data_IF_637185251191
#
_entry.id   IF_637185251191
#
_cell.length_a   1.000
_cell.length_b   1.000
_cell.length_c   1.000
_cell.angle_alpha   90.00
_cell.angle_beta   90.00
_cell.angle_gamma   90.00
#
_symmetry.space_group_name_H-M   'P 1'
#
loop_
_entity.id
_entity.type
_entity.pdbx_description
1 polymer ?
#
# COMPACT_ATOMS: atom_id res chain seq x y z
N UNK A 1 -54.71 -0.24 6.71
CA UNK A 1 -53.33 -1.54 6.24
C UNK A 1 -52.84 -0.45 5.32
N UNK A 2 -51.49 -0.60 5.13
CA UNK A 2 -51.08 -0.25 3.69
C UNK A 2 -49.80 0.52 4.12
N UNK A 3 -48.59 -0.15 4.68
CA UNK A 3 -47.54 0.24 5.17
C UNK A 3 -46.45 0.23 3.73
N UNK A 4 -45.41 0.72 3.20
CA UNK A 4 -45.26 1.01 2.23
C UNK A 4 -43.80 0.91 2.74
N UNK A 5 -43.37 -0.51 2.42
CA UNK A 5 -41.90 -0.85 2.36
C UNK A 5 -41.16 -0.51 1.76
N UNK A 6 -40.18 0.38 2.32
CA UNK A 6 -39.02 1.13 1.37
C UNK A 6 -37.72 -0.06 1.56
N UNK A 7 -37.28 -0.51 0.46
CA UNK A 7 -36.39 -1.95 0.37
C UNK A 7 -34.97 -0.88 0.00
N UNK A 8 -33.82 -0.92 0.95
CA UNK A 8 -33.13 -0.58 0.47
C UNK A 8 -31.93 -0.51 -0.78
N UNK A 9 -30.85 0.72 -1.07
CA UNK A 9 -30.31 0.36 -2.11
C UNK A 9 -29.33 -0.27 -1.84
N UNK A 10 -28.96 -1.33 -2.93
CA UNK A 10 -27.98 -2.05 -3.08
C UNK A 10 -26.14 -1.07 -2.86
N UNK A 11 -25.52 -1.08 -2.35
CA UNK A 11 -24.64 -0.52 -2.33
C UNK A 11 -23.52 -0.84 -3.91
N UNK A 12 -23.92 -0.63 -5.02
CA UNK A 12 -22.77 -0.89 -5.98
C UNK A 12 -21.99 -0.60 -6.05
N UNK A 13 -20.79 -1.24 -6.15
CA UNK A 13 -19.00 -0.98 -5.54
C UNK A 13 -18.72 0.06 -7.04
N UNK A 14 -18.04 0.84 -7.02
CA UNK A 14 -17.40 2.01 -7.62
C UNK A 14 -16.13 1.16 -8.48
N UNK A 15 -16.59 0.42 -9.92
CA UNK A 15 -15.94 0.08 -9.90
C UNK A 15 -14.43 0.86 -10.55
N UNK A 16 -13.64 0.01 -10.90
CA UNK A 16 -11.81 0.12 -10.94
C UNK A 16 -11.76 1.38 -11.89
N UNK A 17 -10.41 2.08 -12.36
CA UNK A 17 -10.61 2.45 -13.53
C UNK A 17 -10.09 1.14 -15.08
N UNK A 18 -10.76 0.84 -15.92
CA UNK A 18 -10.55 0.50 -17.29
C UNK A 18 -8.99 0.32 -17.78
N UNK A 19 -8.17 -0.98 -17.50
CA UNK A 19 -7.12 -0.93 -18.21
C UNK A 19 -6.28 -1.94 -17.52
N UNK A 20 -6.05 -1.78 -15.51
CA UNK A 20 -4.84 -1.98 -14.89
C UNK A 20 -6.12 -2.91 -13.75
N UNK A 21 -5.37 -4.54 -14.34
CA UNK A 21 -5.54 -5.81 -13.62
C UNK A 21 -4.07 -5.71 -12.58
N UNK A 22 -4.75 -5.57 -11.26
CA UNK A 22 -3.39 -5.49 -10.27
C UNK A 22 -2.55 -7.03 -10.37
N UNK A 23 -1.19 -7.38 -10.60
CA UNK A 23 -0.72 -8.32 -10.96
C UNK A 23 -0.97 -9.35 -9.66
N UNK A 24 -0.87 -10.73 -9.49
CA UNK A 24 -1.14 -11.61 -8.78
C UNK A 24 0.12 -11.94 -8.27
N UNK A 25 -0.53 -11.70 -6.80
CA UNK A 25 0.96 -12.36 -5.89
C UNK A 25 1.75 -13.70 -5.96
N UNK A 26 2.58 -14.36 -6.65
CA UNK A 26 2.96 -15.54 -7.17
C UNK A 26 3.80 -16.13 -5.87
N UNK A 27 3.21 -17.00 -4.92
CA UNK A 27 4.08 -17.46 -4.20
C UNK A 27 4.92 -18.33 -4.05
N UNK A 28 5.42 -18.69 -5.70
CA UNK A 28 6.74 -19.57 -6.21
C UNK A 28 7.88 -18.73 -5.97
N UNK A 29 7.77 -17.57 -6.24
CA UNK A 29 8.71 -16.20 -6.27
C UNK A 29 9.85 -16.36 -5.42
N UNK A 30 11.47 -16.79 -6.20
CA UNK A 30 11.92 -16.64 -4.87
C UNK A 30 12.49 -15.53 -4.56
N UNK A 31 13.32 -15.95 -2.60
CA UNK A 31 13.60 -14.48 -2.01
C UNK A 31 14.99 -14.45 -1.81
N UNK A 32 15.24 -12.54 -1.61
CA UNK A 32 16.83 -12.81 -1.43
C UNK A 32 17.17 -13.47 -0.88
N UNK A 33 18.55 -13.27 -1.10
CA UNK A 33 19.72 -14.36 -0.25
C UNK A 33 19.93 -13.66 0.59
N UNK A 34 19.44 -14.12 2.01
CA UNK A 34 19.75 -13.14 3.12
C UNK A 34 19.85 -14.12 4.30
N UNK A 35 20.84 -13.96 5.48
CA UNK A 35 21.37 -14.82 6.78
C UNK A 35 20.66 -14.61 7.45
N UNK A 36 19.19 -14.27 7.42
CA UNK A 36 18.31 -13.77 8.63
C UNK A 36 18.40 -12.68 9.57
N UNK A 37 17.85 -12.00 10.33
CA UNK A 37 17.79 -11.11 11.28
C UNK A 37 17.12 -11.27 11.85
N UNK A 38 17.31 -10.14 13.28
CA UNK A 38 16.00 -10.17 14.11
C UNK A 38 15.16 -9.27 13.70
N UNK A 39 15.19 -8.40 12.84
CA UNK A 39 14.25 -7.25 12.44
C UNK A 39 12.68 -7.49 11.41
N UNK A 40 13.16 -9.41 11.73
CA UNK A 40 12.06 -9.66 10.79
C UNK A 40 10.65 -9.83 10.65
N UNK A 41 9.46 -10.55 10.51
CA UNK A 41 8.21 -11.05 10.78
C UNK A 41 7.88 -11.48 12.33
N UNK A 42 7.24 -10.62 13.07
CA UNK A 42 6.85 -10.80 14.43
C UNK A 42 5.33 -11.38 14.88
N UNK A 43 5.00 -12.04 15.74
CA UNK A 43 4.07 -12.26 15.76
C UNK A 43 2.42 -11.83 15.44
N UNK A 44 2.71 -10.10 14.92
CA UNK A 44 1.76 -9.77 14.19
C UNK A 44 1.38 -9.77 12.56
N UNK A 45 2.32 -10.76 12.36
CA UNK A 45 2.60 -11.13 10.73
C UNK A 45 1.42 -12.31 10.67
N UNK A 46 1.30 -13.04 12.14
CA UNK A 46 0.36 -14.01 12.19
C UNK A 46 -1.04 -14.04 12.33
N UNK A 47 -1.17 -12.92 13.03
CA UNK A 47 -2.78 -12.44 13.57
C UNK A 47 -3.25 -11.06 13.11
N UNK A 48 -2.58 -10.26 12.57
CA UNK A 48 -2.89 -8.93 11.95
C UNK A 48 -2.88 -9.31 10.16
N UNK A 49 -1.51 -9.01 10.25
CA UNK A 49 -0.91 -8.73 8.92
C UNK A 49 0.36 -8.81 8.54
N UNK A 50 0.72 -9.25 6.92
CA UNK A 50 2.05 -8.65 6.63
C UNK A 50 2.22 -8.11 5.17
N UNK A 51 3.40 -7.72 5.12
CA UNK A 51 3.12 -7.35 3.49
C UNK A 51 3.91 -8.04 2.96
N UNK A 52 4.22 -8.03 1.26
CA UNK A 52 5.15 -8.15 0.61
C UNK A 52 5.01 -7.86 -0.55
N UNK A 53 6.84 -7.48 -0.94
CA UNK A 53 7.17 -6.58 -1.95
C UNK A 53 7.33 -7.70 -2.87
N UNK A 54 7.21 -7.20 -4.05
CA UNK A 54 7.85 -7.95 -5.30
C UNK A 54 8.63 -7.22 -6.87
N UNK A 55 9.76 -7.37 -7.01
CA UNK A 55 10.54 -6.77 -7.92
C UNK A 55 10.72 -7.55 -8.80
N UNK A 56 11.55 -7.07 -9.88
CA UNK A 56 12.42 -7.77 -10.87
C UNK A 56 13.59 -7.08 -11.12
N UNK A 57 15.12 -8.06 -10.28
CA UNK A 57 16.32 -7.56 -10.85
C UNK A 57 16.82 -7.67 -11.98
N UNK A 58 17.47 -6.64 -12.67
CA UNK A 58 18.47 -7.15 -14.16
C UNK A 58 19.65 -8.02 -13.79
N UNK A 59 20.18 -7.77 -13.15
CA UNK A 59 20.96 -8.45 -12.10
C UNK A 59 21.05 -9.44 -10.87
N UNK A 60 21.93 -10.39 -10.38
CA UNK A 60 22.44 -10.84 -9.20
C UNK A 60 23.30 -8.79 -8.24
N UNK A 61 22.69 -8.44 -7.32
CA UNK A 61 23.04 -7.67 -6.62
C UNK A 61 22.86 -7.53 -5.36
N UNK A 62 23.73 -6.55 -4.41
CA UNK A 62 23.78 -6.36 -3.27
C UNK A 62 22.84 -5.12 -3.20
N UNK A 63 22.03 -5.53 -1.88
CA UNK A 63 20.85 -4.58 -1.48
C UNK A 63 20.93 -3.87 0.52
N UNK A 64 20.75 -3.14 0.64
CA UNK A 64 20.35 -3.04 2.42
C UNK A 64 19.06 -3.41 2.44
N UNK A 65 19.17 -4.13 3.02
CA UNK A 65 17.19 -4.80 3.95
C UNK A 65 17.02 -3.29 4.77
N UNK A 66 15.66 -2.77 4.73
CA UNK A 66 14.74 -1.82 5.58
C UNK A 66 14.96 -2.29 7.22
N UNK A 67 15.24 -3.66 6.98
CA UNK A 67 15.56 -4.36 9.12
C UNK A 67 16.78 -4.08 9.20
N UNK A 68 18.04 -3.59 8.30
CA UNK A 68 19.02 -3.71 8.68
C UNK A 68 19.43 -5.13 8.42
N UNK A 69 20.61 -4.83 7.63
CA UNK A 69 21.76 -5.73 7.29
C UNK A 69 21.59 -5.70 5.51
N UNK A 70 22.95 -6.69 5.24
CA UNK A 70 22.76 -6.34 3.66
C UNK A 70 22.46 -7.77 2.87
N UNK A 71 21.29 -7.86 2.13
CA UNK A 71 20.92 -9.37 1.47
C UNK A 71 21.39 -9.10 -0.53
N UNK A 72 21.57 -9.99 -0.67
CA UNK A 72 21.69 -10.07 -2.26
C UNK A 72 20.48 -10.25 -3.19
N UNK A 73 20.03 -9.67 -4.02
CA UNK A 73 18.75 -9.78 -5.20
C UNK A 73 19.14 -10.73 -5.87
N UNK A 74 18.82 -11.63 -6.11
CA UNK A 74 18.42 -12.89 -7.20
C UNK A 74 18.17 -11.99 -8.65
N UNK A 75 19.37 -12.39 -9.74
CA UNK A 75 18.03 -12.01 -10.88
C UNK A 75 16.96 -12.87 -11.59
N UNK A 76 16.14 -12.19 -12.05
CA UNK A 76 14.88 -11.81 -12.09
C UNK A 76 13.92 -11.73 -11.26
N UNK A 77 12.76 -12.49 -10.83
CA UNK A 77 11.94 -11.79 -9.79
C UNK A 77 11.56 -12.42 -8.68
N UNK A 78 11.94 -11.39 -7.49
CA UNK A 78 12.25 -11.54 -6.33
C UNK A 78 11.30 -11.15 -5.28
N UNK A 79 10.91 -12.01 -4.44
CA UNK A 79 9.89 -12.04 -3.10
C UNK A 79 10.34 -11.63 -1.97
N UNK A 80 9.70 -10.61 -0.93
CA UNK A 80 10.09 -10.50 0.24
C UNK A 80 9.39 -10.17 1.00
N UNK A 81 9.01 -11.09 2.06
CA UNK A 81 8.15 -10.74 3.29
C UNK A 81 8.24 -9.40 4.01
N UNK A 82 7.61 -8.36 4.77
CA UNK A 82 8.14 -7.56 5.80
C UNK A 82 7.11 -7.52 6.71
N UNK A 83 6.98 -6.35 7.66
CA UNK A 83 6.36 -6.42 8.75
C UNK A 83 5.61 -5.11 8.40
N UNK A 84 5.82 -4.04 8.18
CA UNK A 84 5.15 -3.17 8.11
C UNK A 84 5.21 -2.57 6.34
N UNK A 85 4.62 -1.62 6.08
CA UNK A 85 4.45 -0.88 4.83
C UNK A 85 5.31 -0.02 4.82
N UNK A 86 5.68 0.55 5.65
CA UNK A 86 6.76 2.04 5.52
C UNK A 86 8.25 0.96 5.20
N UNK A 87 8.26 -0.07 5.66
CA UNK A 87 10.05 -1.06 5.26
C UNK A 87 9.68 -1.53 3.52
N UNK A 88 8.30 -1.87 3.06
CA UNK A 88 8.27 -1.95 1.68
C UNK A 88 8.46 -0.54 0.75
N UNK A 89 7.77 0.61 1.57
CA UNK A 89 8.14 2.01 1.04
C UNK A 89 9.59 2.42 0.68
N UNK A 90 10.39 2.14 2.07
CA UNK A 90 11.48 3.09 1.90
C UNK A 90 12.15 1.85 1.11
N UNK A 91 12.07 0.41 1.26
CA UNK A 91 13.16 -0.47 -0.22
C UNK A 91 12.76 0.11 -1.22
N UNK A 92 11.22 -0.02 -1.43
CA UNK A 92 10.74 0.54 -2.84
C UNK A 92 11.76 1.30 -3.47
N UNK A 93 11.28 2.64 -2.53
CA UNK A 93 12.13 4.07 -3.19
C UNK A 93 13.34 3.57 -3.66
N UNK A 94 14.46 2.99 -2.94
CA UNK A 94 15.25 2.57 -2.64
C UNK A 94 15.92 1.93 -3.74
N UNK A 95 15.05 1.12 -4.35
CA UNK A 95 14.88 0.36 -5.98
C UNK A 95 14.76 1.07 -6.60
N UNK A 96 13.62 2.16 -6.94
CA UNK A 96 13.73 3.11 -7.63
C UNK A 96 14.53 3.67 -8.36
N UNK A 97 15.23 4.61 -6.59
CA UNK A 97 16.32 5.78 -6.99
C UNK A 97 17.86 4.94 -7.41
N UNK A 98 18.22 4.17 -6.92
CA UNK A 98 19.65 3.30 -6.96
C UNK A 98 19.81 2.78 -8.14
N UNK A 99 18.48 2.02 -8.09
CA UNK A 99 18.49 0.21 -9.39
C UNK A 99 17.53 1.33 -10.50
N UNK A 100 16.77 1.63 -10.28
CA UNK A 100 16.00 1.87 -11.51
C UNK A 100 15.02 0.72 -11.89
N UNK A 101 14.68 -0.10 -10.62
CA UNK A 101 13.85 -1.08 -10.56
C UNK A 101 12.52 -0.83 -10.55
N UNK A 102 11.22 -1.34 -10.99
CA UNK A 102 9.97 -1.23 -10.46
C UNK A 102 9.51 -2.19 -9.44
N UNK A 103 8.62 -1.64 -8.88
CA UNK A 103 7.84 -2.75 -7.58
C UNK A 103 6.98 -2.72 -7.61
N UNK A 104 6.48 -3.85 -6.48
CA UNK A 104 4.60 -4.08 -5.96
C UNK A 104 4.78 -4.23 -5.34
N UNK A 105 4.01 -3.66 -4.14
CA UNK A 105 4.05 -4.89 -3.14
C UNK A 105 2.27 -4.66 -2.07
N UNK A 106 1.92 -5.81 -1.84
CA UNK A 106 0.65 -6.14 -1.55
C UNK A 106 0.66 -6.72 -0.03
N UNK A 107 -0.35 -6.34 0.83
CA UNK A 107 -0.51 -6.71 2.07
C UNK A 107 -1.55 -8.02 2.08
N UNK A 108 -0.90 -8.48 3.27
CA UNK A 108 -1.75 -10.22 3.16
C UNK A 108 -2.31 -10.64 4.52
N UNK A 109 -3.16 -10.41 4.72
CA UNK A 109 -3.92 -11.10 5.90
C UNK A 109 -3.82 -12.26 6.41
N UNK A 110 -4.00 -12.89 7.31
CA UNK A 110 -3.81 -14.17 8.14
C UNK A 110 -5.10 -15.13 7.18
N UNK A 111 -6.20 -14.62 6.87
CA UNK A 111 -6.56 -15.05 6.26
C UNK A 111 -7.06 -15.67 4.59
N UNK A 112 -5.77 -15.60 4.52
CA UNK A 112 -4.99 -15.06 2.87
C UNK A 112 -5.43 -14.47 2.21
N UNK A 113 -6.18 -13.51 2.33
CA UNK A 113 -6.90 -12.34 1.57
C UNK A 113 -5.70 -11.62 1.21
N UNK A 114 -5.53 -11.12 -0.04
CA UNK A 114 -3.89 -10.48 -1.03
C UNK A 114 -4.98 -8.77 -1.41
N UNK A 115 -4.73 -8.05 -0.45
CA UNK A 115 -4.69 -6.85 -0.88
C UNK A 115 -4.00 -6.25 -1.47
N UNK A 116 -3.95 -5.86 -3.20
CA UNK A 116 -2.72 -4.87 -3.76
C UNK A 116 -3.04 -3.78 -3.27
N UNK A 117 -1.75 -3.18 -3.04
CA UNK A 117 -1.62 -1.60 -2.03
C UNK A 117 -0.74 -0.66 -3.30
N UNK A 118 0.53 -0.94 -3.44
CA UNK A 118 1.39 -0.12 -4.51
C UNK A 118 1.87 -1.04 -5.73
N UNK A 119 2.06 0.00 -6.88
CA UNK A 119 1.40 1.03 -7.50
C UNK A 119 -0.27 0.78 -7.85
N UNK A 120 -1.05 1.51 -7.18
CA UNK A 120 -2.64 1.16 -6.94
C UNK A 120 -3.28 0.97 -8.34
N UNK A 121 -2.70 1.98 -9.31
CA UNK A 121 -3.35 2.07 -10.50
C UNK A 121 -2.42 1.54 -11.59
N UNK A 122 -1.67 0.96 -11.29
CA UNK A 122 -0.51 0.62 -11.96
C UNK A 122 1.00 2.21 -12.42
N UNK A 123 -0.14 3.60 -12.19
CA UNK A 123 1.09 4.21 -12.52
C UNK A 123 1.22 4.86 -10.66
N UNK A 124 2.44 5.00 -10.50
CA UNK A 124 3.49 5.49 -9.66
C UNK A 124 2.11 7.15 -8.71
N UNK A 125 2.08 6.91 -7.59
CA UNK A 125 0.97 8.00 -7.33
C UNK A 125 1.69 9.56 -7.34
N UNK A 126 2.77 9.80 -7.89
CA UNK A 126 3.94 10.91 -7.73
C UNK A 126 3.11 11.65 -9.20
N UNK A 127 3.24 10.67 -10.63
CA UNK A 127 2.30 10.50 -11.82
C UNK A 127 0.66 11.00 -11.57
N UNK A 128 0.04 11.71 -12.00
CA UNK A 128 -1.65 12.24 -11.92
C UNK A 128 -1.77 11.03 -13.13
N UNK A 129 -3.02 10.78 -12.82
CA UNK A 129 -3.73 9.79 -13.34
C UNK A 129 -5.67 10.55 -12.96
N UNK A 130 -5.90 10.63 -14.40
CA UNK A 130 -7.29 10.95 -14.87
C UNK A 130 -8.33 10.32 -13.65
N UNK A 131 -8.40 9.17 -13.31
CA UNK A 131 -8.96 8.04 -13.00
C UNK A 131 -8.89 8.50 -11.16
N UNK A 132 -8.01 9.39 -10.80
CA UNK A 132 -7.89 9.41 -8.87
C UNK A 132 -8.79 10.04 -8.52
N UNK A 133 -9.58 10.17 -7.30
CA UNK A 133 -10.58 10.44 -6.50
C UNK A 133 -9.73 11.43 -5.78
N UNK A 134 -9.73 12.47 -5.63
CA UNK A 134 -9.26 13.48 -4.70
C UNK A 134 -10.33 12.91 -3.21
N UNK A 135 -9.39 12.87 -2.39
CA UNK A 135 -10.13 12.13 -1.21
C UNK A 135 -9.43 12.87 0.11
N UNK A 136 -10.23 13.66 0.77
CA UNK A 136 -9.30 14.79 2.24
C UNK A 136 -9.29 16.22 1.36
N UNK A 137 -9.99 16.37 0.24
CA UNK A 137 -9.34 17.78 -0.61
C UNK A 137 -10.58 18.70 0.65
N UNK A 138 -10.01 19.83 0.67
CA UNK A 138 -10.66 20.66 1.29
C UNK A 138 -10.29 22.27 0.39
N UNK A 139 -11.79 22.48 -0.25
CA UNK A 139 -11.60 23.79 -1.33
C UNK A 139 -11.38 25.02 -0.70
N UNK A 140 -10.69 25.50 0.12
CA UNK A 140 -10.34 26.61 0.72
C UNK A 140 -8.64 26.51 1.07
N UNK A 141 -8.43 27.75 1.20
CA UNK A 141 -7.02 28.12 1.96
C UNK A 141 -6.81 27.16 3.35
N UNK A 142 -5.64 27.16 3.93
CA UNK A 142 -5.47 26.60 4.76
C UNK A 142 -5.44 27.47 5.81
N UNK A 143 -5.26 29.28 5.99
CA UNK A 143 -5.40 29.97 6.98
C UNK A 143 -6.92 30.38 7.14
N UNK A 144 -8.11 29.29 6.02
CA UNK A 144 -9.34 29.85 6.52
C UNK A 144 -10.08 28.32 7.09
N UNK A 145 -9.52 28.03 7.96
CA UNK A 145 -9.63 26.86 8.94
C UNK A 145 -10.20 27.86 10.20
N UNK A 146 -11.72 27.11 10.64
CA UNK A 146 -12.47 27.74 11.90
C UNK A 146 -11.53 27.54 13.39
N UNK A 147 -11.70 28.25 14.09
CA UNK A 147 -10.86 28.27 15.31
C UNK A 147 -11.80 26.91 15.78
N UNK A 148 -10.91 26.76 16.90
CA UNK A 148 -11.08 25.18 17.57
C UNK A 148 -12.56 25.69 18.74
N UNK A 149 -12.80 26.94 18.92
CA UNK A 149 -14.18 27.58 19.47
C UNK A 149 -15.19 27.58 18.98
N UNK A 150 -15.36 27.28 17.65
CA UNK A 150 -16.51 27.15 16.66
C UNK A 150 -16.68 25.45 16.71
N UNK A 151 -15.84 24.62 16.45
CA UNK A 151 -16.23 23.44 16.93
C UNK A 151 -15.89 22.28 17.92
N UNK A 152 -15.78 23.25 18.96
CA UNK A 152 -15.93 22.79 20.33
C UNK A 152 -17.43 21.82 20.62
N UNK A 153 -17.16 20.78 21.17
CA UNK A 153 -17.83 19.61 21.64
C UNK A 153 -19.02 19.29 20.33
N UNK A 154 -18.44 19.46 19.23
CA UNK A 154 -19.29 19.16 17.82
C UNK A 154 -18.59 17.36 17.30
N UNK A 155 -17.45 16.89 18.02
CA UNK A 155 -16.85 15.82 17.67
C UNK A 155 -15.90 16.55 16.26
N UNK A 156 -16.06 17.24 15.66
CA UNK A 156 -15.56 17.72 14.16
C UNK A 156 -14.15 18.16 14.80
N UNK A 157 -13.14 18.06 13.58
CA UNK A 157 -12.07 18.99 13.96
C UNK A 157 -12.49 20.20 12.88
N UNK A 158 -10.82 21.38 13.38
CA UNK A 158 -10.94 22.34 12.47
C UNK A 158 -10.84 22.57 10.64
N UNK A 159 -10.36 21.16 10.61
CA UNK A 159 -10.35 20.62 9.52
C UNK A 159 -10.71 20.20 8.44
N UNK A 160 -11.83 19.18 9.13
CA UNK A 160 -13.03 18.53 9.02
C UNK A 160 -14.34 19.46 8.38
N UNK A 161 -14.37 20.55 8.78
CA UNK A 161 -15.08 21.56 8.32
C UNK A 161 -14.52 22.09 7.23
#
# INVERSE_FOLDING_TARGET
MAASSSSPATETEKEAPVGFTPPELKPDTPSPIFGGSTGGLLRKAQVEEFYVITWESPKEQIFEMPTGGAAIMREGPNLLKLARKEQCLALGTRLRSKYKIKYQFYRVFPNGEVQYLHPKDGVYPEKVNPGRKGVGVNFRSIGKNVNPSQVKFTGKQTYDV
#
